data_IF_433095776101
#
_entry.id   IF_433095776101
#
_cell.length_a   1.000
_cell.length_b   1.000
_cell.length_c   1.000
_cell.angle_alpha   90.00
_cell.angle_beta   90.00
_cell.angle_gamma   90.00
#
_symmetry.space_group_name_H-M   'P 1'
#
loop_
_entity.id
_entity.type
_entity.pdbx_description
1 polymer ?
#
# COMPACT_ATOMS: atom_id res chain seq x y z
N UNK A 1 -9.54 1.79 -3.40
CA UNK A 1 -8.25 1.33 -3.87
C UNK A 1 -8.76 1.05 -5.47
N UNK A 2 -7.41 1.35 -6.21
CA UNK A 2 -7.96 1.40 -7.60
C UNK A 2 -6.73 0.38 -8.38
N UNK A 3 -7.40 0.18 -9.60
CA UNK A 3 -6.26 -0.79 -10.19
C UNK A 3 -6.33 -0.12 -11.79
N UNK A 4 -5.53 -0.59 -12.53
CA UNK A 4 -5.24 -0.60 -13.82
C UNK A 4 -5.53 -1.28 -14.89
N UNK A 5 -6.58 -1.18 -15.55
CA UNK A 5 -6.92 -2.44 -16.77
C UNK A 5 -6.46 -1.56 -18.03
N UNK A 6 -5.80 -2.85 -18.85
CA UNK A 6 -5.02 -2.52 -19.60
C UNK A 6 -6.73 -2.76 -21.44
N UNK A 7 -6.71 -1.37 -21.92
CA UNK A 7 -6.89 -1.25 -23.28
C UNK A 7 -6.90 -2.41 -24.41
N UNK A 8 -7.03 -3.74 -23.90
CA UNK A 8 -6.99 -4.64 -25.08
C UNK A 8 -6.16 -5.76 -24.67
N UNK A 9 -5.23 -6.99 -25.01
CA UNK A 9 -4.77 -7.66 -24.26
C UNK A 9 -3.12 -7.60 -23.86
N UNK A 10 -3.12 -9.25 -23.16
CA UNK A 10 -1.36 -9.21 -23.07
C UNK A 10 -1.07 -7.90 -21.70
N UNK A 11 0.45 -8.11 -21.34
CA UNK A 11 0.99 -7.51 -20.20
C UNK A 11 0.89 -6.04 -21.16
N UNK A 12 0.90 -4.91 -19.83
CA UNK A 12 1.19 -3.35 -19.54
C UNK A 12 2.51 -2.99 -20.11
N UNK A 13 2.89 -2.45 -21.11
CA UNK A 13 3.85 -1.93 -21.60
C UNK A 13 3.64 -0.47 -21.75
N UNK A 14 4.98 0.90 -21.55
CA UNK A 14 5.01 1.71 -21.62
C UNK A 14 4.67 2.18 -22.84
N UNK A 15 3.73 3.13 -23.30
CA UNK A 15 2.65 3.62 -24.07
C UNK A 15 1.51 3.17 -24.22
N UNK A 16 1.04 1.75 -23.60
CA UNK A 16 -0.19 1.35 -23.76
C UNK A 16 -0.97 2.06 -23.03
N UNK A 17 -2.41 2.33 -23.59
CA UNK A 17 -3.72 2.72 -23.07
C UNK A 17 -4.17 1.76 -21.55
N UNK A 18 -4.22 2.61 -20.66
CA UNK A 18 -5.05 1.46 -19.14
C UNK A 18 -6.45 2.54 -18.80
N UNK A 19 -6.96 2.41 -18.38
CA UNK A 19 -8.54 2.45 -17.70
C UNK A 19 -7.89 2.12 -16.63
N UNK A 20 -8.22 3.47 -15.48
CA UNK A 20 -7.90 3.07 -13.58
C UNK A 20 -9.71 2.34 -13.45
N UNK A 21 -9.48 1.76 -12.38
CA UNK A 21 -10.94 1.31 -12.20
C UNK A 21 -10.93 1.52 -10.63
N UNK A 22 -12.08 1.28 -9.90
CA UNK A 22 -12.13 1.17 -8.10
C UNK A 22 -12.67 -0.18 -7.95
N UNK A 23 -12.61 -0.62 -6.75
CA UNK A 23 -13.55 -1.26 -6.24
C UNK A 23 -14.65 -1.38 -6.15
N UNK A 24 -15.53 -1.49 -6.80
CA UNK A 24 -16.98 -1.08 -6.95
C UNK A 24 -17.48 -2.21 -8.17
N UNK A 25 -19.07 -3.07 -7.46
CA UNK A 25 -19.62 -4.20 -8.11
C UNK A 25 -20.05 -3.55 -9.72
N UNK A 26 -20.54 -2.33 -9.72
CA UNK A 26 -21.26 -1.87 -10.85
C UNK A 26 -20.77 -0.83 -11.40
N UNK A 27 -20.51 0.08 -11.02
CA UNK A 27 -19.74 1.49 -11.65
C UNK A 27 -18.71 1.75 -11.49
N UNK A 28 -16.96 0.68 -12.07
CA UNK A 28 -16.15 0.83 -11.20
C UNK A 28 -14.86 1.37 -12.29
N UNK A 29 -15.45 2.26 -12.75
CA UNK A 29 -14.36 3.15 -14.21
C UNK A 29 -14.57 4.16 -13.73
N UNK A 30 -13.25 5.20 -14.10
CA UNK A 30 -12.48 6.56 -14.10
C UNK A 30 -12.84 7.26 -15.20
N UNK A 31 -12.99 8.30 -14.78
CA UNK A 31 -13.03 9.83 -15.98
C UNK A 31 -12.07 10.55 -15.38
N UNK A 32 -11.54 11.44 -15.84
CA UNK A 32 -10.38 12.41 -15.61
C UNK A 32 -11.53 13.89 -16.73
N UNK A 33 -12.08 14.54 -15.74
CA UNK A 33 -12.51 15.79 -16.11
C UNK A 33 -12.23 17.02 -15.18
N UNK A 34 -10.91 17.37 -15.33
CA UNK A 34 -10.23 18.19 -14.36
C UNK A 34 -10.07 17.55 -13.27
N UNK A 35 -10.33 16.50 -12.90
CA UNK A 35 -9.61 15.75 -11.73
C UNK A 35 -10.06 13.93 -11.83
N UNK A 36 -9.89 13.06 -11.87
CA UNK A 36 -10.40 11.98 -11.57
C UNK A 36 -11.88 11.17 -10.74
N UNK A 37 -12.80 11.39 -11.81
CA UNK A 37 -13.84 11.15 -11.00
C UNK A 37 -14.32 9.10 -11.38
N UNK A 38 -14.37 8.67 -10.29
CA UNK A 38 -14.75 7.26 -10.64
C UNK A 38 -16.51 6.55 -10.27
N UNK A 39 -16.55 5.47 -10.70
CA UNK A 39 -18.35 5.52 -10.09
C UNK A 39 -18.46 5.84 -11.90
N UNK A 40 -17.93 5.43 -12.76
CA UNK A 40 -18.81 5.18 -14.44
C UNK A 40 -18.57 3.94 -15.21
N UNK A 41 -19.41 4.41 -15.99
CA UNK A 41 -19.12 2.87 -17.07
C UNK A 41 -18.01 2.68 -17.98
N UNK A 42 -17.58 1.85 -18.31
CA UNK A 42 -16.11 1.53 -19.28
C UNK A 42 -16.07 2.48 -20.52
N UNK A 43 -17.27 3.17 -21.28
CA UNK A 43 -17.44 3.55 -22.43
C UNK A 43 -17.60 4.60 -22.48
N UNK A 44 -17.24 5.55 -21.25
CA UNK A 44 -17.32 7.13 -20.98
C UNK A 44 -16.13 7.05 -20.21
N UNK A 45 -15.35 5.67 -19.87
CA UNK A 45 -14.29 5.75 -18.98
C UNK A 45 -13.33 6.98 -19.76
N UNK A 46 -12.28 6.94 -18.94
CA UNK A 46 -10.68 7.76 -19.73
C UNK A 46 -9.93 6.96 -19.99
N UNK A 47 -9.31 7.14 -21.21
CA UNK A 47 -7.83 6.20 -21.46
C UNK A 47 -6.59 7.22 -21.18
N UNK A 48 -5.64 6.66 -19.97
CA UNK A 48 -4.86 6.91 -19.51
C UNK A 48 -3.55 6.31 -20.76
N UNK A 49 -2.19 7.00 -20.90
CA UNK A 49 -1.05 6.48 -21.36
C UNK A 49 -0.25 5.99 -20.30
N UNK A 50 0.13 4.74 -20.15
CA UNK A 50 0.86 4.81 -18.64
C UNK A 50 2.24 4.62 -19.05
N UNK A 51 3.28 4.96 -18.55
CA UNK A 51 4.76 4.84 -19.02
C UNK A 51 5.61 4.60 -17.90
N UNK A 52 6.45 3.66 -18.17
CA UNK A 52 7.98 3.66 -17.15
C UNK A 52 8.61 4.63 -17.24
N UNK A 53 8.66 5.35 -15.63
CA UNK A 53 9.22 6.45 -15.41
C UNK A 53 10.83 6.37 -16.38
N UNK A 54 11.30 5.41 -15.84
CA UNK A 54 12.90 4.79 -16.14
C UNK A 54 13.17 4.61 -17.78
N UNK A 55 12.25 4.76 -18.49
CA UNK A 55 12.36 4.50 -19.96
C UNK A 55 11.21 3.76 -20.61
N UNK A 56 11.63 2.97 -21.63
CA UNK A 56 10.46 2.09 -22.21
C UNK A 56 10.24 0.38 -21.96
N UNK A 57 9.23 -0.21 -22.49
CA UNK A 57 9.17 -1.88 -22.34
C UNK A 57 8.04 -2.30 -21.53
N UNK A 58 7.83 -3.38 -21.45
CA UNK A 58 7.10 -4.09 -20.43
C UNK A 58 7.16 -3.92 -19.43
N UNK A 59 5.94 -3.22 -18.75
CA UNK A 59 5.75 -2.66 -17.39
C UNK A 59 5.69 -3.81 -16.29
N UNK A 60 7.35 -4.04 -15.73
CA UNK A 60 6.74 -4.83 -13.93
C UNK A 60 6.40 -4.17 -13.26
N UNK A 61 5.40 -3.72 -12.80
CA UNK A 61 4.56 -3.52 -11.25
C UNK A 61 5.46 -3.73 -10.44
N UNK A 62 6.53 -4.68 -10.12
CA UNK A 62 7.34 -4.54 -8.95
C UNK A 62 8.08 -3.94 -8.68
N UNK A 63 9.04 -3.28 -9.86
CA UNK A 63 9.75 -2.42 -9.84
C UNK A 63 10.05 -1.45 -10.39
N UNK A 64 9.08 -1.41 -11.30
CA UNK A 64 8.62 -0.31 -12.35
C UNK A 64 7.80 0.81 -11.47
N UNK A 65 8.47 1.93 -11.50
CA UNK A 65 8.10 3.02 -11.32
C UNK A 65 6.85 3.44 -12.63
N UNK A 66 6.18 4.37 -12.49
CA UNK A 66 4.78 4.49 -13.65
C UNK A 66 4.73 6.31 -13.56
N UNK A 67 4.81 7.10 -14.54
CA UNK A 67 3.97 7.92 -14.91
C UNK A 67 2.45 7.83 -15.87
N UNK A 68 1.41 8.57 -15.52
CA UNK A 68 0.23 9.07 -16.53
C UNK A 68 0.23 10.21 -17.80
N UNK A 69 0.13 9.38 -18.94
CA UNK A 69 -0.26 11.04 -19.27
C UNK A 69 -2.11 10.78 -19.68
N UNK A 70 -2.54 11.89 -20.11
CA UNK A 70 -3.96 12.22 -20.64
C UNK A 70 -3.90 13.20 -21.40
N UNK A 71 -4.65 13.19 -22.55
CA UNK A 71 -4.63 13.49 -23.66
C UNK A 71 -2.83 14.40 -24.32
N UNK A 72 -1.99 14.17 -24.42
CA UNK A 72 -0.42 14.10 -24.57
C UNK A 72 0.03 14.88 -22.98
N UNK A 73 -0.46 15.18 -22.22
CA UNK A 73 -0.09 15.54 -20.86
C UNK A 73 0.10 14.93 -19.84
N UNK A 74 1.19 14.96 -19.05
CA UNK A 74 1.37 14.10 -17.89
C UNK A 74 0.86 14.84 -16.62
N UNK A 75 0.25 13.77 -15.99
CA UNK A 75 -0.33 13.45 -14.42
C UNK A 75 0.35 13.86 -13.62
N UNK A 76 0.14 15.06 -12.78
CA UNK A 76 0.96 14.77 -11.52
C UNK A 76 -0.54 15.00 -10.15
N UNK A 77 0.43 15.16 -9.41
CA UNK A 77 -0.33 15.71 -8.04
C UNK A 77 -0.45 17.02 -7.65
N UNK A 78 -1.85 17.35 -7.18
CA UNK A 78 -1.96 18.45 -6.85
C UNK A 78 -2.56 19.19 -5.36
N UNK A 79 -1.97 19.69 -4.84
CA UNK A 79 -2.73 19.25 -3.29
C UNK A 79 -1.44 19.03 -2.44
N UNK A 80 -1.85 18.72 -1.28
CA UNK A 80 -0.94 18.32 0.14
C UNK A 80 -1.85 16.98 0.77
N UNK A 81 -1.07 16.09 1.28
CA UNK A 81 -1.87 15.22 2.19
C UNK A 81 -3.04 14.23 1.39
N UNK A 82 -4.06 14.29 2.42
CA UNK A 82 -5.29 14.27 2.52
C UNK A 82 -6.41 14.32 1.19
N UNK A 83 -5.88 16.07 0.23
CA UNK A 83 -6.10 16.35 -0.35
C UNK A 83 -5.54 17.06 -1.93
N UNK A 84 -4.34 15.84 -2.12
CA UNK A 84 -4.25 15.17 -3.04
C UNK A 84 -4.54 14.84 -4.30
N UNK A 85 -5.23 15.58 -5.68
CA UNK A 85 -5.92 14.73 -6.45
C UNK A 85 -4.96 14.61 -8.15
N UNK A 86 -5.36 13.76 -8.21
CA UNK A 86 -4.76 13.71 -9.95
C UNK A 86 -4.84 14.92 -10.69
N UNK A 87 -4.06 15.43 -11.27
CA UNK A 87 -4.24 17.07 -12.25
C UNK A 87 -3.49 15.99 -13.01
N UNK A 88 -3.79 15.88 -14.86
CA UNK A 88 -2.41 15.91 -15.57
C UNK A 88 -2.95 17.31 -16.58
N UNK A 89 -1.55 17.93 -16.76
CA UNK A 89 -1.34 19.40 -17.57
C UNK A 89 0.28 19.74 -17.30
N UNK A 90 0.74 18.75 -16.72
CA UNK A 90 2.21 19.13 -17.50
C UNK A 90 2.93 18.70 -18.80
N UNK A 91 3.53 19.86 -19.69
CA UNK A 91 4.01 19.13 -20.91
C UNK A 91 5.62 18.23 -20.95
N UNK A 92 5.53 17.75 -19.67
CA UNK A 92 7.19 17.33 -19.40
C UNK A 92 7.37 15.89 -18.49
N UNK A 93 7.46 14.79 -18.57
CA UNK A 93 7.96 13.88 -17.54
C UNK A 93 8.49 13.75 -16.48
N UNK A 94 9.48 14.85 -16.35
CA UNK A 94 10.18 15.01 -15.35
C UNK A 94 9.58 16.04 -14.30
N UNK A 95 8.37 16.40 -15.03
CA UNK A 95 7.15 17.44 -13.76
C UNK A 95 5.95 16.07 -13.54
N UNK A 96 6.14 14.90 -14.22
CA UNK A 96 5.26 14.13 -13.57
C UNK A 96 5.04 13.60 -12.79
N UNK A 97 4.12 13.17 -11.32
CA UNK A 97 4.34 12.53 -10.16
C UNK A 97 4.72 11.08 -10.95
N UNK A 98 5.59 10.39 -10.26
CA UNK A 98 5.73 9.04 -10.59
C UNK A 98 4.93 8.37 -9.42
N UNK A 99 4.31 7.33 -10.01
CA UNK A 99 2.99 7.11 -9.60
C UNK A 99 2.97 5.08 -8.82
N UNK A 100 3.27 4.99 -7.55
CA UNK A 100 3.36 3.37 -7.42
C UNK A 100 1.43 3.12 -7.79
N UNK A 101 1.57 2.10 -8.09
CA UNK A 101 0.42 1.15 -8.35
C UNK A 101 0.61 0.34 -7.35
N UNK A 102 -0.93 0.30 -6.47
CA UNK A 102 -1.16 -1.13 -5.41
C UNK A 102 -0.82 -2.51 -6.08
N UNK A 103 0.23 -2.73 -5.70
CA UNK A 103 0.38 -4.62 -6.12
C UNK A 103 -0.90 -4.92 -5.54
N UNK A 104 -0.83 -5.87 -6.85
CA UNK A 104 -2.03 -6.33 -7.22
C UNK A 104 -2.49 -7.59 -5.96
N UNK A 105 -3.14 -7.74 -5.40
CA UNK A 105 -3.53 -8.69 -4.19
C UNK A 105 -4.74 -8.62 -3.25
N UNK A 106 -6.14 -8.10 -3.63
CA UNK A 106 -6.92 -7.38 -2.50
C UNK A 106 -7.18 -8.31 -1.16
N UNK A 107 -6.26 -8.34 -0.13
CA UNK A 107 -7.28 -8.39 1.06
C UNK A 107 -7.40 -7.35 2.22
N UNK A 108 -8.23 -6.61 2.64
CA UNK A 108 -7.59 -5.79 3.49
C UNK A 108 -7.54 -6.85 4.39
N UNK A 109 -6.35 -6.50 5.36
CA UNK A 109 -6.07 -7.32 6.19
C UNK A 109 -5.47 -6.73 7.93
N UNK A 110 -6.03 -7.00 8.47
CA UNK A 110 -5.36 -6.58 10.39
C UNK A 110 -4.95 -7.52 10.73
N UNK A 111 -3.16 -6.99 11.59
CA UNK A 111 -2.66 -8.02 12.36
C UNK A 111 -3.25 -7.57 13.42
N UNK A 112 -3.76 -8.73 14.29
CA UNK A 112 -4.47 -8.66 15.61
C UNK A 112 -3.25 -9.03 16.65
N UNK A 113 -2.55 -7.84 17.70
CA UNK A 113 -1.40 -8.61 18.45
C UNK A 113 -1.89 -9.37 19.41
N UNK A 114 -1.36 -10.79 19.52
CA UNK A 114 -1.66 -11.93 20.72
C UNK A 114 -1.43 -11.30 22.00
N UNK A 115 -0.60 -10.50 22.50
CA UNK A 115 -0.62 -9.31 23.66
C UNK A 115 -1.32 -8.57 24.12
N UNK A 116 -1.88 -7.93 23.29
CA UNK A 116 -2.66 -6.63 23.37
C UNK A 116 -4.22 -7.14 23.23
N UNK A 117 -4.26 -7.90 22.19
CA UNK A 117 -5.74 -8.25 21.64
C UNK A 117 -6.30 -7.11 20.17
N UNK A 118 -5.59 -6.06 20.40
CA UNK A 118 -5.54 -5.09 19.42
C UNK A 118 -5.44 -5.04 17.80
N UNK A 119 -5.50 -4.54 17.17
CA UNK A 119 -5.62 -4.13 15.99
C UNK A 119 -4.59 -3.55 15.70
N UNK A 120 -3.31 -3.54 14.63
CA UNK A 120 -2.09 -2.98 14.01
C UNK A 120 -2.77 -1.79 13.21
N UNK A 121 -2.57 -0.55 13.99
CA UNK A 121 -3.06 0.59 12.90
C UNK A 121 -2.08 2.23 13.17
N UNK A 122 -2.28 2.51 12.75
CA UNK A 122 -1.80 4.14 12.86
C UNK A 122 -2.72 5.03 12.76
N UNK A 123 -2.68 6.43 13.16
CA UNK A 123 -3.32 7.67 12.71
C UNK A 123 -2.76 7.86 11.17
N UNK A 124 -3.76 7.90 10.21
CA UNK A 124 -3.45 7.96 8.69
C UNK A 124 -3.67 9.37 8.28
N UNK A 125 -4.90 10.16 9.26
CA UNK A 125 -4.85 11.61 9.16
C UNK A 125 -3.77 12.45 10.16
N UNK A 126 -2.59 11.89 10.74
CA UNK A 126 -1.90 12.62 11.63
C UNK A 126 -1.27 13.88 10.74
N UNK A 127 -0.73 15.04 11.32
CA UNK A 127 -0.26 15.75 10.55
C UNK A 127 1.28 15.46 10.81
N UNK A 128 1.38 14.78 11.49
CA UNK A 128 2.98 14.33 12.27
C UNK A 128 3.84 13.59 10.73
N UNK A 129 5.02 14.00 10.90
CA UNK A 129 5.35 13.29 9.51
C UNK A 129 6.13 11.59 10.00
N UNK A 130 5.75 11.32 11.09
CA UNK A 130 6.51 9.77 11.72
C UNK A 130 5.22 9.28 12.98
N UNK A 131 4.10 9.11 12.76
CA UNK A 131 2.81 8.73 13.61
C UNK A 131 3.14 6.64 13.65
N UNK A 132 3.13 6.91 14.81
CA UNK A 132 3.81 5.22 15.22
C UNK A 132 2.43 4.28 14.81
N UNK A 133 2.81 3.58 15.40
CA UNK A 133 1.70 2.23 14.59
C UNK A 133 1.51 1.50 15.80
N UNK A 134 0.40 1.70 16.52
CA UNK A 134 -0.26 1.03 17.73
C UNK A 134 -0.32 -0.10 17.22
N UNK A 135 -1.15 -1.23 18.37
CA UNK A 135 -1.63 -2.45 18.58
C UNK A 135 -2.67 -2.74 19.52
N UNK A 136 -3.63 -1.08 19.85
CA UNK A 136 -4.06 -1.59 21.28
C UNK A 136 -5.74 -0.93 20.46
N UNK A 137 -6.36 -1.58 21.37
CA UNK A 137 -8.19 -1.15 21.16
C UNK A 137 -8.84 0.15 21.03
N UNK A 138 -8.17 1.09 21.95
CA UNK A 138 -8.13 2.64 21.69
C UNK A 138 -7.32 3.70 21.09
N UNK A 139 -7.92 3.65 19.91
CA UNK A 139 -7.45 4.49 19.34
C UNK A 139 -8.27 5.78 18.47
N UNK A 140 -8.50 6.95 18.55
CA UNK A 140 -8.95 8.34 17.95
C UNK A 140 -9.84 8.00 16.69
N UNK A 141 -10.47 9.13 16.08
CA UNK A 141 -10.58 9.42 14.76
C UNK A 141 -9.43 9.69 13.79
N UNK A 142 -9.53 8.54 12.57
CA UNK A 142 -8.47 8.89 11.95
C UNK A 142 -7.84 7.40 11.81
N UNK A 143 -7.77 6.88 12.68
CA UNK A 143 -6.74 5.26 12.85
C UNK A 143 -7.42 4.24 11.78
N UNK A 144 -6.35 4.39 11.04
CA UNK A 144 -6.29 3.35 10.21
C UNK A 144 -5.99 1.82 10.58
N UNK A 145 -6.85 0.58 10.91
CA UNK A 145 -6.20 -0.67 11.26
C UNK A 145 -6.35 -1.67 10.02
N UNK A 146 -7.19 -0.95 8.98
CA UNK A 146 -7.30 -2.24 7.48
C UNK A 146 -5.92 -1.71 6.57
N UNK A 147 -4.90 -2.52 6.96
CA UNK A 147 -3.54 -2.40 5.96
C UNK A 147 -4.41 -3.52 4.64
N UNK A 148 -3.79 -2.93 3.35
CA UNK A 148 -3.40 -3.06 2.31
C UNK A 148 -2.04 -3.76 2.13
N UNK A 149 -1.59 -4.86 1.85
CA UNK A 149 -0.68 -5.76 1.56
C UNK A 149 -0.15 -5.61 0.12
N UNK A 150 0.90 -4.79 0.19
CA UNK A 150 2.33 -4.95 -0.77
C UNK A 150 3.07 -6.07 -1.39
N UNK A 151 2.76 -6.67 -1.93
CA UNK A 151 4.10 -7.89 -2.69
C UNK A 151 4.81 -7.48 -3.52
N UNK A 152 6.37 -8.32 -3.03
CA UNK A 152 7.42 -7.65 -4.40
C UNK A 152 7.19 -8.10 -5.12
N UNK A 153 6.03 -9.09 -5.29
CA UNK A 153 5.86 -9.52 -6.84
C UNK A 153 4.27 -9.11 -7.01
N UNK A 154 4.02 -8.21 -8.05
CA UNK A 154 2.19 -7.72 -8.25
C UNK A 154 1.31 -9.50 -8.98
N UNK A 155 0.27 -9.30 -8.63
CA UNK A 155 -0.34 -10.22 -8.97
C UNK A 155 -0.36 -11.67 -9.19
N UNK A 156 0.25 -12.00 -8.08
CA UNK A 156 -0.34 -13.63 -6.99
C UNK A 156 -1.77 -13.51 -6.58
N UNK A 157 -1.85 -14.52 -6.79
CA UNK A 157 -3.79 -14.60 -6.13
C UNK A 157 -3.34 -14.77 -4.39
N UNK A 158 -2.19 -14.91 -4.12
CA UNK A 158 -1.85 -15.36 -2.77
C UNK A 158 -0.50 -15.20 -2.49
N UNK A 159 -0.63 -14.11 -1.11
CA UNK A 159 0.48 -14.01 -0.64
C UNK A 159 1.51 -14.96 -0.30
N UNK A 160 2.41 -15.38 -0.76
CA UNK A 160 3.32 -16.55 -0.23
C UNK A 160 4.02 -16.36 1.53
N UNK A 161 4.17 -17.48 1.95
CA UNK A 161 4.99 -16.90 3.43
C UNK A 161 6.29 -16.96 3.12
N UNK A 162 6.39 -16.00 3.89
CA UNK A 162 8.15 -15.48 4.08
C UNK A 162 8.77 -14.20 2.73
N UNK A 163 7.56 -14.21 1.78
CA UNK A 163 8.29 -13.04 1.03
C UNK A 163 8.25 -11.88 1.65
N UNK A 164 9.04 -11.01 0.63
CA UNK A 164 9.05 -9.71 1.34
C UNK A 164 7.41 -8.28 0.89
N UNK A 165 6.89 -8.34 1.97
CA UNK A 165 5.89 -7.68 2.10
C UNK A 165 5.88 -6.38 2.81
N UNK A 166 4.85 -5.26 2.08
CA UNK A 166 4.93 -3.48 2.81
C UNK A 166 3.15 -3.76 2.94
N UNK A 167 3.26 -3.08 4.50
CA UNK A 167 1.58 -3.23 4.76
C UNK A 167 1.43 -1.42 4.19
N UNK A 168 0.63 -0.66 3.79
CA UNK A 168 0.21 0.41 3.17
C UNK A 168 -1.43 0.71 3.48
N UNK A 169 -1.50 2.00 3.75
CA UNK A 169 -2.83 2.58 3.89
C UNK A 169 -2.81 3.21 2.34
N UNK A 170 -4.04 3.32 2.24
CA UNK A 170 -4.29 4.24 0.84
C UNK A 170 -5.16 4.90 1.29
N UNK A 171 -5.65 6.52 0.93
CA UNK A 171 -6.53 6.96 0.93
C UNK A 171 -7.26 6.89 -0.04
N UNK A 172 -9.06 7.47 0.44
CA UNK A 172 -9.92 7.40 -0.66
C UNK A 172 -9.09 7.71 -2.30
N UNK A 173 -10.23 7.64 -3.06
CA UNK A 173 -10.08 7.42 -4.13
C UNK A 173 -9.62 8.93 -4.85
N UNK A 174 -10.12 9.93 -4.29
CA UNK A 174 -10.12 11.46 -4.44
C UNK A 174 -8.90 11.86 -4.03
N UNK A 175 -8.51 11.60 -3.33
CA UNK A 175 -6.73 11.86 -2.85
C UNK A 175 -5.66 10.76 -2.54
N UNK A 176 -4.90 11.12 -3.60
CA UNK A 176 -3.75 9.93 -3.44
C UNK A 176 -2.28 10.09 -2.00
N UNK A 177 -2.65 9.59 -1.53
CA UNK A 177 -2.16 9.97 -0.39
C UNK A 177 -1.91 8.56 0.05
N UNK A 178 -0.50 8.09 -0.20
CA UNK A 178 0.24 6.68 0.34
C UNK A 178 1.07 6.64 1.81
N UNK A 179 0.35 5.69 3.25
CA UNK A 179 1.02 5.60 4.33
C UNK A 179 1.80 4.28 4.13
N UNK A 180 3.41 4.15 4.47
CA UNK A 180 3.57 2.80 4.60
C UNK A 180 3.82 2.79 5.85
N UNK A 181 4.28 1.57 6.18
CA UNK A 181 4.98 0.87 7.28
C UNK A 181 6.42 0.71 7.37
N UNK A 182 6.97 1.76 7.91
CA UNK A 182 8.55 1.60 7.96
C UNK A 182 9.05 1.25 9.33
N UNK A 183 9.94 0.66 9.09
CA UNK A 183 11.14 0.66 10.47
C UNK A 183 12.59 1.43 10.20
N UNK A 184 12.25 2.26 11.70
CA UNK A 184 13.35 3.51 11.96
C UNK A 184 14.32 2.85 12.79
N UNK A 185 15.59 3.64 12.39
CA UNK A 185 16.99 3.16 13.15
C UNK A 185 16.79 2.44 14.46
N UNK A 186 16.05 2.74 15.35
CA UNK A 186 15.54 2.33 16.76
C UNK A 186 15.07 1.20 16.89
N UNK A 187 14.04 0.75 15.77
CA UNK A 187 13.60 -0.45 15.59
C UNK A 187 11.98 -0.13 15.88
N UNK A 188 11.66 1.05 16.23
CA UNK A 188 10.54 1.57 15.90
C UNK A 188 9.38 1.92 14.76
N UNK A 189 8.20 0.95 14.72
CA UNK A 189 7.47 1.19 13.20
C UNK A 189 6.31 2.56 13.27
N UNK A 190 6.83 2.91 12.43
CA UNK A 190 5.49 4.21 11.99
C UNK A 190 5.17 4.24 10.14
N UNK A 191 3.94 4.93 10.41
CA UNK A 191 3.43 5.48 9.19
C UNK A 191 4.74 6.75 8.22
N UNK A 192 5.53 6.21 6.83
CA UNK A 192 6.06 6.82 6.53
C UNK A 192 4.74 7.93 5.75
N UNK A 193 4.36 8.66 6.24
CA UNK A 193 3.44 9.53 5.34
C UNK A 193 4.32 9.82 3.94
N UNK A 194 3.22 10.26 2.95
CA UNK A 194 3.68 10.54 1.49
C UNK A 194 4.98 9.32 0.93
N UNK A 195 5.66 8.02 1.20
CA UNK A 195 6.97 8.04 1.10
C UNK A 195 6.56 7.22 0.26
N UNK A 196 6.69 7.72 -1.00
CA UNK A 196 6.44 6.68 -2.70
C UNK A 196 7.65 5.91 -2.85
N UNK A 197 8.74 6.10 -2.19
CA UNK A 197 9.84 4.93 -2.51
C UNK A 197 10.63 4.56 -0.66
N UNK A 198 10.96 3.79 -0.50
CA UNK A 198 12.26 3.81 0.29
C UNK A 198 12.30 2.02 0.68
N UNK A 199 13.57 1.40 0.97
CA UNK A 199 13.91 0.17 0.92
C UNK A 199 13.92 -0.46 2.60
N UNK A 200 13.37 0.50 3.38
CA UNK A 200 13.45 0.14 4.31
C UNK A 200 11.49 -0.20 4.87
N UNK A 201 11.09 -0.07 3.94
CA UNK A 201 9.00 -0.34 4.17
C UNK A 201 8.40 -1.99 3.59
N UNK A 202 9.87 -2.75 3.95
CA UNK A 202 9.44 -4.33 3.55
C UNK A 202 9.81 -4.92 4.65
N UNK A 203 8.64 -5.69 5.10
CA UNK A 203 8.54 -6.92 6.06
C UNK A 203 8.44 -8.19 5.74
N UNK A 204 9.08 -9.34 6.19
CA UNK A 204 8.64 -10.87 6.00
C UNK A 204 7.54 -11.16 6.98
N UNK A 205 6.70 -11.68 6.32
CA UNK A 205 5.18 -12.17 6.99
C UNK A 205 5.60 -14.22 7.22
N UNK A 206 5.58 -14.43 8.20
CA UNK A 206 5.26 -15.78 8.18
C UNK A 206 4.58 -16.92 8.86
N UNK A 207 4.11 -17.72 8.70
CA UNK A 207 3.24 -18.49 9.67
C UNK A 207 3.23 -19.54 10.68
N UNK A 208 3.46 -19.43 12.04
CA UNK A 208 4.01 -19.89 13.14
C UNK A 208 3.79 -21.65 13.21
N UNK A 209 4.71 -22.22 12.19
CA UNK A 209 4.65 -23.66 12.40
C UNK A 209 4.84 -24.14 11.05
N UNK A 210 4.51 -22.67 10.10
CA UNK A 210 5.17 -23.05 8.37
C UNK A 210 3.96 -23.46 8.11
N UNK A 211 3.46 -23.21 6.85
CA UNK A 211 2.37 -23.07 5.59
C UNK A 211 2.54 -22.00 5.30
N UNK A 212 1.21 -22.10 4.44
CA UNK A 212 0.23 -20.87 3.56
C UNK A 212 -0.11 -19.71 5.09
N UNK A 213 0.24 -18.55 3.95
CA UNK A 213 -0.77 -17.45 4.30
C UNK A 213 -2.51 -17.83 4.51
N UNK A 214 -3.00 -17.56 5.32
CA UNK A 214 -4.50 -17.62 5.48
C UNK A 214 -5.40 -17.04 6.49
N UNK A 215 -6.57 -17.01 6.26
CA UNK A 215 -7.48 -16.09 7.29
C UNK A 215 -7.49 -16.71 8.44
N UNK A 216 -6.86 -16.12 9.61
CA UNK A 216 -6.83 -16.48 10.83
C UNK A 216 -5.69 -17.41 11.03
N UNK A 217 -4.48 -17.39 10.18
CA UNK A 217 -3.50 -17.91 10.74
C UNK A 217 -2.65 -16.81 11.93
N UNK A 218 -1.93 -17.37 12.58
CA UNK A 218 -1.14 -17.29 13.66
C UNK A 218 0.77 -16.76 12.92
N UNK A 219 0.63 -15.81 12.78
CA UNK A 219 1.76 -15.03 11.68
C UNK A 219 3.09 -14.55 12.97
N UNK A 220 4.01 -14.25 12.03
CA UNK A 220 5.48 -13.23 12.73
C UNK A 220 6.15 -12.57 11.39
N UNK A 221 5.96 -11.37 12.47
CA UNK A 221 6.34 -10.05 11.16
C UNK A 221 8.06 -9.79 12.08
N UNK A 222 8.88 -9.85 10.83
CA UNK A 222 10.23 -9.30 10.74
C UNK A 222 10.29 -8.29 9.40
N UNK A 223 11.20 -7.14 10.50
CA UNK A 223 11.61 -6.68 9.91
C UNK A 223 12.63 -6.51 8.71
N UNK A 224 12.47 -6.44 7.55
CA UNK A 224 13.64 -6.59 6.24
C UNK A 224 15.17 -6.13 6.73
N UNK A 225 15.45 -4.28 7.24
CA UNK A 225 16.13 -3.73 7.45
C UNK A 225 17.20 -4.09 8.46
N UNK A 226 16.20 -4.11 9.25
CA UNK A 226 17.11 -4.68 11.02
C UNK A 226 16.99 -6.07 10.69
N UNK A 227 16.47 -6.91 10.10
CA UNK A 227 16.14 -8.53 10.47
C UNK A 227 15.47 -8.91 11.86
N UNK A 228 14.84 -8.21 12.63
CA UNK A 228 14.74 -8.31 13.99
C UNK A 228 12.90 -8.80 13.51
N UNK A 229 12.46 -9.38 14.65
CA UNK A 229 11.02 -8.98 15.15
C UNK A 229 10.46 -8.34 15.57
N UNK A 230 9.33 -8.32 14.90
CA UNK A 230 8.37 -6.50 15.07
C UNK A 230 6.81 -7.60 16.49
N UNK A 231 7.17 -6.87 17.37
CA UNK A 231 6.02 -7.07 18.54
C UNK A 231 5.37 -5.77 18.99
N UNK A 232 5.07 -6.24 20.38
CA UNK A 232 4.19 -4.94 21.28
C UNK A 232 4.39 -6.04 22.61
N UNK A 233 5.43 -5.54 23.10
CA UNK A 233 5.74 -6.41 24.61
C UNK A 233 5.12 -6.67 25.68
N UNK A 234 3.73 -5.29 26.16
CA UNK A 234 3.44 -5.56 27.29
C UNK A 234 1.83 -4.96 26.43
N UNK A 235 0.39 -5.19 27.08
CA UNK A 235 -0.49 -5.20 26.66
C UNK A 235 -0.80 -3.61 26.64
N UNK A 236 -0.15 -3.08 27.34
CA UNK A 236 -0.34 -1.60 27.13
C UNK A 236 0.46 -0.63 26.59
N UNK A 237 1.88 -1.61 25.54
CA UNK A 237 2.69 -0.60 24.80
C UNK A 237 2.00 -0.46 24.00
N UNK A 238 2.57 1.11 23.73
CA UNK A 238 1.57 1.75 22.49
C UNK A 238 1.94 1.25 21.14
N UNK A 239 3.31 1.22 21.09
CA UNK A 239 3.93 0.94 20.11
C UNK A 239 4.23 -0.26 19.23
N UNK A 240 4.64 -0.44 18.17
CA UNK A 240 4.91 -1.63 17.84
C UNK A 240 6.34 -1.64 17.66
N UNK A 241 7.25 -2.03 17.80
CA UNK A 241 8.72 -2.11 18.04
C UNK A 241 9.05 -3.34 17.35
N UNK A 242 10.70 -3.30 16.41
CA UNK A 242 11.38 -4.47 15.97
C UNK A 242 12.52 -4.46 16.69
N UNK A 243 12.34 -5.45 17.38
CA UNK A 243 13.55 -5.86 18.73
C UNK A 243 13.83 -7.27 18.86
N UNK A 244 13.26 -7.93 18.41
CA UNK A 244 12.79 -9.14 18.72
C UNK A 244 14.18 -10.09 17.74
N UNK A 245 14.89 -10.81 18.71
CA UNK A 245 16.02 -11.70 18.46
C UNK A 245 15.18 -12.94 17.39
N UNK A 246 14.32 -13.57 18.27
CA UNK A 246 13.36 -14.70 17.80
C UNK A 246 11.92 -14.06 18.08
N UNK A 247 10.96 -15.20 17.54
CA UNK A 247 9.21 -14.77 17.42
C UNK A 247 9.11 -15.41 18.82
N UNK A 248 9.92 -16.16 19.98
CA UNK A 248 9.52 -16.62 21.03
C UNK A 248 8.71 -16.19 21.92
N UNK A 249 7.67 -16.69 22.49
CA UNK A 249 6.23 -15.70 23.11
C UNK A 249 5.01 -15.33 22.28
N UNK A 250 4.35 -14.36 23.07
CA UNK A 250 3.04 -14.17 22.19
C UNK A 250 3.24 -12.57 21.87
N UNK A 251 4.53 -12.09 22.67
CA UNK A 251 4.79 -10.65 22.45
C UNK A 251 5.21 -10.08 20.63
N UNK A 252 5.51 -11.36 19.78
CA UNK A 252 6.07 -11.36 18.58
C UNK A 252 4.80 -11.64 17.71
N UNK A 253 4.25 -12.17 18.26
CA UNK A 253 2.63 -13.30 17.35
C UNK A 253 1.68 -12.23 17.03
N UNK A 254 1.02 -12.01 16.05
CA UNK A 254 -0.29 -11.62 15.47
C UNK A 254 -0.86 -12.87 15.13
N UNK A 255 -2.27 -12.42 15.24
CA UNK A 255 -3.95 -13.18 14.13
C UNK A 255 -3.55 -12.26 12.94
N UNK A 256 -3.50 -13.27 11.66
CA UNK A 256 -3.32 -12.54 10.46
C UNK A 256 -5.15 -12.67 9.66
N UNK A 257 -5.93 -11.74 9.54
CA UNK A 257 -6.93 -11.42 9.79
C UNK A 257 -7.54 -10.85 8.39
N UNK A 258 -8.23 -11.34 6.96
CA UNK A 258 -8.56 -10.94 5.83
C UNK A 258 -9.78 -10.12 5.71
N UNK A 259 -10.15 -9.17 5.22
CA UNK A 259 -11.77 -8.54 5.66
C UNK A 259 -12.13 -8.43 4.25
#
# INVERSE_FOLDING_TARGET
MWRLVKVGAGAISSGDSVQITVNNPMLKYCQYNDMIICGVKSDVASNFVIEKASGSGVIDFATDDVVFKYDGKYCSLDGRRHSQSIKCGKSSKDKATVFQLPYSSFTGVNLISKTSAGECGGDFYAEADRPPIYCSKNQNLGFAFNLTLGLEEPGAAVVPAGKGLSFKVYDDLYSYQVSNFKTDTDGSVFFATNNVRGDNSFFRLAVVGGGDLEDGAVVTLKAASNGKYCGVKDAFAVSLICDGDSASGDAYKFDYKVL
#
